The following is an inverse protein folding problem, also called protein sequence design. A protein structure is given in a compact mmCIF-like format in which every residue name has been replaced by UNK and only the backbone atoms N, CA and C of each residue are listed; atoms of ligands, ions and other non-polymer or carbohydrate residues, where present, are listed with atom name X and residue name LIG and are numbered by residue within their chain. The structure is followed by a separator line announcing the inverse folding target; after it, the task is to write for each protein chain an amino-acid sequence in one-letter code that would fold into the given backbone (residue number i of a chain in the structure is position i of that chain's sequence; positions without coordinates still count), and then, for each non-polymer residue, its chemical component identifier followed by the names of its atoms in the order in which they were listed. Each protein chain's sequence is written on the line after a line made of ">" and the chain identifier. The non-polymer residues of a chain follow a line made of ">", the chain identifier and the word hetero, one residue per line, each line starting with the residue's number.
data_IF_948055006135
#
_entry.id   IF_948055006135
#
_cell.length_a   1.000
_cell.length_b   1.000
_cell.length_c   1.000
_cell.angle_alpha   90.00
_cell.angle_beta   90.00
_cell.angle_gamma   90.00
#
_symmetry.space_group_name_H-M   'P 1'
#
loop_
_entity.id
_entity.type
_entity.pdbx_description
1 polymer ?
#
# COMPACT_ATOMS: atom_id res chain seq x y z
N UNK A 1 50.95 -8.31 -18.31
CA UNK A 1 50.26 -7.20 -17.07
C UNK A 1 49.97 -8.57 -15.86
N UNK A 2 49.89 -7.82 -14.70
CA UNK A 2 50.03 -8.78 -13.62
C UNK A 2 48.68 -8.58 -13.09
N UNK A 3 48.39 -9.94 -13.47
CA UNK A 3 46.98 -10.23 -12.67
C UNK A 3 46.23 -9.87 -11.30
N UNK A 4 46.19 -8.80 -10.56
CA UNK A 4 45.98 -8.48 -9.35
C UNK A 4 45.36 -9.66 -8.59
N UNK A 5 45.74 -9.39 -7.16
CA UNK A 5 45.42 -10.69 -6.51
C UNK A 5 44.00 -10.27 -5.96
N UNK A 6 43.26 -11.28 -5.88
CA UNK A 6 41.61 -11.47 -5.18
C UNK A 6 41.47 -9.92 -4.13
N UNK A 7 42.30 -10.16 -3.28
CA UNK A 7 42.25 -9.19 -2.43
C UNK A 7 42.69 -7.31 -2.75
N UNK A 8 43.31 -7.39 -4.13
CA UNK A 8 43.61 -6.20 -4.71
C UNK A 8 42.65 -5.84 -5.35
N UNK A 9 41.50 -6.56 -5.79
CA UNK A 9 40.49 -6.27 -6.61
C UNK A 9 39.31 -5.02 -5.95
N UNK A 10 38.35 -4.39 -6.67
CA UNK A 10 37.32 -3.44 -6.07
C UNK A 10 36.07 -4.77 -6.05
N UNK A 11 35.27 -4.57 -5.22
CA UNK A 11 34.08 -5.40 -5.04
C UNK A 11 33.04 -5.53 -6.44
N UNK A 12 33.56 -4.30 -7.20
CA UNK A 12 32.78 -4.55 -9.35
C UNK A 12 34.03 -5.49 -9.71
N UNK A 13 35.10 -5.87 -9.38
CA UNK A 13 35.93 -7.03 -10.21
C UNK A 13 35.52 -7.88 -9.31
N UNK A 14 35.19 -8.09 -8.57
CA UNK A 14 34.82 -9.53 -7.54
C UNK A 14 33.18 -9.80 -7.86
N UNK A 15 32.54 -8.67 -8.53
CA UNK A 15 30.87 -9.19 -8.88
C UNK A 15 31.36 -9.76 -10.40
N UNK A 16 31.98 -9.07 -10.77
CA UNK A 16 32.32 -9.58 -12.59
C UNK A 16 33.17 -10.63 -12.70
N UNK A 17 34.42 -10.91 -12.29
CA UNK A 17 35.16 -12.32 -11.77
C UNK A 17 34.27 -13.30 -11.69
N UNK A 18 33.93 -13.59 -10.30
CA UNK A 18 33.30 -14.12 -9.41
C UNK A 18 31.77 -14.52 -8.67
N UNK A 19 31.37 -13.72 -9.14
CA UNK A 19 30.33 -13.63 -8.21
C UNK A 19 28.73 -13.93 -9.30
N UNK A 20 28.90 -12.49 -10.46
CA UNK A 20 28.18 -13.05 -11.64
C UNK A 20 28.00 -14.09 -11.97
N UNK A 21 29.55 -14.62 -12.62
CA UNK A 21 29.32 -16.34 -13.50
C UNK A 21 29.18 -16.94 -12.40
N UNK A 22 29.48 -17.03 -11.30
CA UNK A 22 29.02 -17.95 -10.23
C UNK A 22 27.19 -18.36 -10.01
N UNK A 23 26.37 -17.16 -10.34
CA UNK A 23 25.49 -17.21 -10.31
C UNK A 23 24.53 -17.23 -11.76
N UNK A 24 25.43 -16.45 -12.74
CA UNK A 24 24.76 -17.33 -14.52
C UNK A 24 24.85 -18.04 -14.70
N UNK A 25 25.56 -18.99 -14.25
CA UNK A 25 25.77 -20.56 -14.19
C UNK A 25 24.46 -21.61 -13.73
N UNK A 26 23.89 -20.83 -13.16
CA UNK A 26 22.84 -21.66 -12.20
C UNK A 26 21.36 -20.48 -12.45
N UNK A 27 21.46 -19.71 -13.16
CA UNK A 27 19.89 -19.18 -13.64
C UNK A 27 20.04 -18.45 -14.32
N UNK A 28 18.86 -18.08 -15.11
CA UNK A 28 18.66 -17.27 -16.35
C UNK A 28 18.73 -16.17 -16.09
N UNK A 29 19.86 -15.19 -17.03
CA UNK A 29 20.13 -14.03 -17.09
C UNK A 29 18.64 -13.08 -17.25
N UNK A 30 17.71 -13.51 -17.44
CA UNK A 30 16.76 -12.76 -17.60
C UNK A 30 15.21 -12.81 -16.23
N UNK A 31 16.42 -13.37 -15.08
CA UNK A 31 15.26 -13.65 -13.89
C UNK A 31 16.52 -12.94 -13.29
N UNK A 32 17.29 -11.83 -13.15
CA UNK A 32 18.95 -11.51 -12.40
C UNK A 32 18.17 -9.98 -13.10
N UNK A 33 18.56 -9.29 -11.73
CA UNK A 33 18.87 -7.70 -12.07
C UNK A 33 19.57 -7.19 -11.22
N UNK A 34 20.66 -6.13 -11.57
CA UNK A 34 21.49 -5.87 -10.93
C UNK A 34 21.11 -4.53 -10.44
N UNK A 35 22.05 -3.68 -9.40
CA UNK A 35 22.24 -2.62 -8.65
C UNK A 35 20.54 -2.24 -8.52
N UNK A 36 19.93 -3.53 -8.48
CA UNK A 36 18.45 -3.02 -8.12
C UNK A 36 18.22 -2.18 -7.04
N UNK A 37 17.24 -0.47 -7.33
CA UNK A 37 17.30 0.57 -6.81
C UNK A 37 15.80 -0.08 -5.83
N UNK A 38 16.08 -0.10 -4.48
CA UNK A 38 14.99 -0.19 -3.36
C UNK A 38 13.83 1.47 -2.95
N UNK A 39 14.64 1.60 -2.57
CA UNK A 39 14.34 3.51 -2.38
C UNK A 39 14.74 4.28 -2.69
N UNK A 40 14.39 5.46 -2.93
CA UNK A 40 14.74 7.00 -2.91
C UNK A 40 15.60 7.71 -2.75
N UNK A 41 16.34 6.86 -1.37
CA UNK A 41 16.85 7.64 -0.34
C UNK A 41 16.11 9.08 0.36
N UNK A 42 16.61 9.10 1.57
CA UNK A 42 15.52 10.01 2.34
C UNK A 42 15.96 11.73 2.20
N UNK A 43 14.91 12.45 2.15
CA UNK A 43 14.83 14.16 2.41
C UNK A 43 15.34 14.98 3.29
N UNK A 44 16.39 14.92 3.76
CA UNK A 44 16.93 15.77 4.78
C UNK A 44 16.71 17.16 4.72
N UNK A 45 15.97 18.39 5.88
CA UNK A 45 16.05 19.17 5.28
C UNK A 45 16.47 19.92 6.86
N UNK A 46 17.52 21.26 6.30
CA UNK A 46 18.09 21.69 7.28
C UNK A 46 18.48 23.14 7.05
N UNK A 47 17.43 23.98 7.79
CA UNK A 47 17.30 25.04 7.16
C UNK A 47 16.20 25.41 5.81
N UNK A 48 17.09 26.16 5.05
CA UNK A 48 16.60 26.13 3.61
C UNK A 48 17.07 25.23 2.69
N UNK A 49 18.28 24.45 3.01
CA UNK A 49 18.59 23.36 2.24
C UNK A 49 18.07 21.99 1.96
N UNK A 50 18.08 21.54 1.25
CA UNK A 50 17.43 20.47 0.67
C UNK A 50 18.80 19.11 0.29
N UNK A 51 18.57 18.10 0.68
CA UNK A 51 19.63 17.19 0.34
C UNK A 51 19.09 15.54 0.62
N UNK A 52 19.39 14.96 -0.51
CA UNK A 52 19.01 13.69 -0.37
C UNK A 52 19.75 12.55 -0.25
N UNK A 53 19.58 11.26 0.89
CA UNK A 53 20.44 10.84 0.67
C UNK A 53 20.61 9.41 -0.37
N UNK A 54 21.90 8.52 0.21
CA UNK A 54 21.95 7.72 -1.33
C UNK A 54 20.34 6.71 -1.25
N UNK A 55 20.24 6.36 -2.55
CA UNK A 55 19.31 5.53 -2.29
C UNK A 55 20.14 4.09 -1.84
N UNK A 56 18.82 2.90 -1.24
CA UNK A 56 19.25 1.79 -1.21
C UNK A 56 19.36 1.30 -2.58
N UNK A 57 20.31 -0.10 -2.82
CA UNK A 57 20.22 -0.58 -3.67
C UNK A 57 20.84 -1.65 -3.43
N UNK A 58 20.42 -3.31 -3.90
CA UNK A 58 20.72 -4.65 -4.22
C UNK A 58 21.68 -4.87 -5.41
N UNK A 59 22.90 -5.22 -4.64
CA UNK A 59 23.40 -5.58 -6.02
C UNK A 59 22.76 -6.45 -7.21
N UNK A 60 22.28 -7.71 -6.60
CA UNK A 60 21.47 -8.72 -7.29
C UNK A 60 20.16 -8.75 -6.61
N UNK A 61 19.30 -9.16 -7.77
CA UNK A 61 17.64 -9.62 -6.92
C UNK A 61 17.89 -10.72 -8.19
N UNK A 62 16.89 -11.90 -7.44
CA UNK A 62 17.09 -12.94 -8.29
C UNK A 62 15.38 -13.01 -8.72
N UNK A 63 14.49 -13.58 -9.75
CA UNK A 63 12.87 -13.24 -9.47
C UNK A 63 13.17 -14.99 -10.04
N UNK A 64 11.69 -15.74 -9.53
CA UNK A 64 10.79 -16.32 -9.53
C UNK A 64 9.76 -16.46 -10.96
N UNK A 65 9.72 -15.35 -11.49
CA UNK A 65 9.03 -14.59 -12.44
C UNK A 65 9.18 -13.15 -12.47
N UNK A 66 8.68 -12.75 -13.62
CA UNK A 66 8.44 -11.51 -13.86
C UNK A 66 7.79 -10.47 -12.71
N UNK A 67 8.48 -9.66 -12.32
CA UNK A 67 7.96 -8.99 -10.83
C UNK A 67 7.87 -9.76 -9.45
N UNK A 68 8.59 -10.83 -9.46
CA UNK A 68 8.40 -11.90 -8.28
C UNK A 68 9.67 -12.26 -8.11
N UNK A 69 10.07 -11.45 -7.07
CA UNK A 69 11.80 -11.59 -6.66
C UNK A 69 11.55 -13.16 -5.21
N UNK A 70 12.79 -13.74 -5.28
CA UNK A 70 12.71 -14.60 -4.73
C UNK A 70 14.08 -14.75 -4.12
N UNK A 71 15.22 -13.74 -4.17
CA UNK A 71 16.53 -13.84 -3.37
C UNK A 71 17.38 -12.23 -3.69
N UNK A 72 18.08 -12.14 -3.05
CA UNK A 72 18.96 -11.05 -2.78
C UNK A 72 20.22 -11.47 -2.52
N UNK A 73 20.98 -10.99 -3.24
CA UNK A 73 22.35 -11.39 -2.88
C UNK A 73 23.30 -9.90 -3.15
N UNK A 74 23.61 -9.94 -1.72
CA UNK A 74 25.30 -8.81 -1.59
C UNK A 74 26.57 -9.15 -2.00
N UNK A 75 27.47 -8.26 -2.71
CA UNK A 75 28.40 -8.43 -2.69
C UNK A 75 29.56 -7.75 -1.71
N UNK A 76 30.24 -8.28 -1.55
CA UNK A 76 31.42 -7.56 -1.01
C UNK A 76 33.32 -7.81 -1.34
N UNK A 77 33.81 -6.91 -1.49
CA UNK A 77 35.73 -7.23 -1.90
C UNK A 77 35.91 -8.63 -0.89
N UNK A 78 37.15 -8.59 -1.40
CA UNK A 78 37.82 -10.08 -0.80
C UNK A 78 38.51 -10.01 0.31
N UNK A 79 38.69 -8.59 0.93
CA UNK A 79 39.01 -8.38 2.41
C UNK A 79 38.48 -8.36 3.17
N UNK A 80 36.68 -8.75 2.96
CA UNK A 80 35.35 -9.03 3.39
C UNK A 80 35.31 -10.35 3.90
N UNK A 81 35.05 -11.09 4.95
CA UNK A 81 34.28 -12.49 4.90
C UNK A 81 33.17 -12.97 4.67
N UNK A 82 32.70 -14.31 3.90
CA UNK A 82 31.80 -14.35 3.11
C UNK A 82 30.32 -13.84 3.79
N UNK A 83 30.22 -13.87 5.31
CA UNK A 83 29.16 -13.18 5.41
C UNK A 83 28.90 -12.16 5.71
N UNK A 84 29.78 -11.35 5.46
CA UNK A 84 30.62 -9.85 6.16
C UNK A 84 28.55 -8.90 5.66
N UNK A 85 28.33 -9.35 4.24
CA UNK A 85 27.57 -8.96 3.70
C UNK A 85 26.16 -9.26 4.08
N UNK A 86 25.80 -10.16 4.81
CA UNK A 86 24.67 -11.39 4.77
C UNK A 86 23.55 -10.50 5.87
N UNK A 87 23.75 -9.47 6.94
CA UNK A 87 23.01 -8.69 7.95
C UNK A 87 22.56 -7.56 6.70
N UNK A 88 23.30 -6.90 5.63
CA UNK A 88 22.42 -6.22 4.96
C UNK A 88 21.99 -7.06 3.20
N UNK A 89 22.23 -7.76 3.31
CA UNK A 89 20.97 -9.03 2.36
C UNK A 89 20.07 -8.99 2.88
N UNK A 90 19.68 -10.07 4.58
CA UNK A 90 19.13 -9.97 5.03
C UNK A 90 18.06 -9.04 5.46
N UNK A 91 18.90 -7.42 5.74
CA UNK A 91 17.75 -6.42 5.56
C UNK A 91 16.78 -6.08 4.16
N UNK A 92 17.53 -5.96 3.50
CA UNK A 92 16.68 -6.22 2.16
C UNK A 92 15.70 -7.31 1.46
N UNK A 93 16.44 -8.53 1.70
CA UNK A 93 15.55 -9.22 1.95
C UNK A 93 14.33 -9.19 2.45
N UNK A 94 14.05 -8.67 3.76
CA UNK A 94 12.80 -8.26 4.29
C UNK A 94 12.24 -7.01 3.82
N UNK A 95 12.64 -5.78 3.34
CA UNK A 95 12.32 -4.93 2.50
C UNK A 95 11.74 -5.48 1.34
N UNK A 96 12.50 -6.01 0.74
CA UNK A 96 11.68 -6.84 -0.43
C UNK A 96 10.54 -7.83 -0.08
N UNK A 97 10.81 -8.55 0.59
CA UNK A 97 9.68 -9.77 1.51
C UNK A 97 9.86 -11.09 0.92
N UNK A 98 11.61 -11.05 0.59
CA UNK A 98 11.57 -12.46 0.44
C UNK A 98 12.68 -13.11 0.90
N UNK A 99 12.24 -14.90 0.48
CA UNK A 99 12.82 -15.68 1.60
C UNK A 99 14.01 -16.02 1.71
N UNK A 100 14.73 -15.72 0.41
CA UNK A 100 16.35 -15.82 0.93
C UNK A 100 17.47 -15.14 0.75
N UNK A 101 18.32 -14.81 1.62
CA UNK A 101 19.27 -13.73 1.33
C UNK A 101 20.74 -14.51 1.16
N UNK A 102 21.36 -13.80 0.13
CA UNK A 102 22.82 -14.33 0.64
C UNK A 102 23.89 -13.10 0.54
N UNK A 103 25.44 -13.70 0.78
CA UNK A 103 26.13 -12.80 0.87
C UNK A 103 27.49 -13.60 -0.17
N UNK A 104 28.25 -12.53 -0.49
CA UNK A 104 29.54 -13.27 -0.91
C UNK A 104 30.45 -12.20 -1.27
N UNK A 105 32.17 -12.56 -0.86
CA UNK A 105 33.24 -12.00 -1.36
C UNK A 105 34.04 -12.31 -1.85
N UNK A 106 33.81 -13.40 -3.14
CA UNK A 106 34.19 -14.21 -4.40
C UNK A 106 34.70 -14.98 -3.86
N UNK A 107 34.50 -15.65 -2.88
CA UNK A 107 35.28 -16.97 -2.29
C UNK A 107 33.94 -17.72 -2.34
N UNK A 108 33.02 -17.42 -1.87
CA UNK A 108 31.92 -18.91 -1.80
C UNK A 108 30.68 -17.84 -1.45
N UNK A 109 29.82 -18.57 -0.80
CA UNK A 109 28.64 -17.82 -0.24
C UNK A 109 28.26 -17.76 0.95
N UNK A 110 27.32 -17.12 1.52
CA UNK A 110 26.70 -17.27 2.97
C UNK A 110 25.17 -16.81 2.65
N UNK A 111 24.37 -18.05 3.58
CA UNK A 111 22.91 -18.01 3.13
C UNK A 111 22.40 -17.78 4.15
N UNK A 112 21.41 -16.96 4.34
CA UNK A 112 20.25 -16.80 5.43
C UNK A 112 18.64 -17.33 4.61
N UNK A 113 18.20 -18.81 5.21
CA UNK A 113 16.67 -19.03 4.87
C UNK A 113 15.92 -18.46 5.71
N UNK A 114 15.00 -17.34 4.91
CA UNK A 114 13.95 -17.01 6.33
C UNK A 114 12.53 -18.00 6.72
N UNK A 115 12.51 -19.52 5.75
CA UNK A 115 11.37 -19.95 5.73
C UNK A 115 11.73 -20.95 6.42
N UNK A 116 13.23 -21.51 6.88
CA UNK A 116 13.41 -22.47 8.04
C UNK A 116 14.31 -21.66 9.05
N UNK A 117 14.71 -20.51 9.36
CA UNK A 117 15.78 -19.81 9.82
C UNK A 117 17.24 -20.15 9.88
N UNK A 118 17.50 -21.17 8.99
CA UNK A 118 18.74 -21.94 9.01
C UNK A 118 20.27 -20.96 8.09
N UNK A 119 21.16 -20.79 8.50
CA UNK A 119 21.77 -20.34 7.90
C UNK A 119 22.94 -21.53 7.52
N UNK A 120 24.04 -21.30 6.17
CA UNK A 120 25.09 -21.97 5.94
C UNK A 120 25.98 -21.40 5.13
N UNK A 121 27.01 -21.81 5.15
CA UNK A 121 28.08 -21.50 3.67
C UNK A 121 28.33 -22.26 3.11
N UNK A 122 28.62 -21.78 1.41
CA UNK A 122 28.85 -23.15 0.45
C UNK A 122 30.16 -22.40 -0.50
N UNK A 123 30.64 -23.00 -1.65
CA UNK A 123 31.39 -22.94 -2.11
C UNK A 123 30.63 -21.99 -3.45
N UNK A 124 31.61 -21.01 -4.80
CA UNK A 124 31.23 -20.59 -5.79
C UNK A 124 30.42 -21.30 -6.82
N UNK A 125 30.71 -22.67 -6.78
CA UNK A 125 29.90 -23.98 -7.84
C UNK A 125 28.65 -24.21 -6.72
N UNK A 126 28.64 -24.19 -5.80
CA UNK A 126 28.06 -24.90 -5.05
C UNK A 126 26.24 -24.33 -4.60
N UNK A 127 26.02 -22.78 -5.50
CA UNK A 127 25.05 -21.63 -5.39
C UNK A 127 23.65 -22.59 -5.83
N UNK A 128 22.89 -22.11 -5.18
CA UNK A 128 21.68 -22.70 -5.18
C UNK A 128 20.88 -22.64 -6.98
N UNK A 129 20.91 -23.62 -7.66
CA UNK A 129 19.82 -23.31 -9.05
C UNK A 129 18.58 -22.83 -8.89
N UNK A 130 17.87 -21.87 -10.07
CA UNK A 130 17.05 -21.35 -10.09
C UNK A 130 15.44 -22.68 -9.07
N UNK A 131 15.82 -23.73 -10.46
CA UNK A 131 14.90 -24.47 -9.68
C UNK A 131 14.61 -24.75 -8.49
N UNK A 132 15.71 -25.20 -7.48
CA UNK A 132 16.46 -25.61 -6.01
C UNK A 132 15.34 -24.51 -5.26
N UNK A 133 15.79 -23.27 -5.43
CA UNK A 133 15.42 -22.10 -4.53
C UNK A 133 13.64 -21.70 -4.59
N UNK A 134 13.24 -22.36 -6.34
CA UNK A 134 11.90 -22.48 -6.60
C UNK A 134 11.26 -23.53 -5.44
N UNK A 135 12.01 -24.72 -5.48
CA UNK A 135 10.89 -25.79 -5.06
C UNK A 135 11.29 -26.02 -3.22
N UNK A 136 12.54 -24.99 -3.00
CA UNK A 136 12.18 -24.64 -1.40
C UNK A 136 11.55 -23.65 -1.05
N UNK A 137 10.90 -22.68 -1.92
CA UNK A 137 9.84 -21.56 -2.09
C UNK A 137 8.83 -22.30 -1.81
N UNK A 138 8.27 -22.82 -2.67
CA UNK A 138 6.85 -23.60 -2.88
C UNK A 138 7.20 -24.83 -1.62
N UNK A 139 7.93 -25.67 -1.13
CA UNK A 139 7.97 -25.99 -0.05
C UNK A 139 7.67 -25.76 1.35
N UNK A 140 8.61 -24.34 1.54
CA UNK A 140 8.53 -23.91 2.58
C UNK A 140 7.46 -22.98 2.97
N UNK A 141 6.56 -22.69 1.99
CA UNK A 141 5.36 -21.66 2.07
C UNK A 141 4.61 -22.61 2.83
N UNK A 142 3.41 -21.59 3.45
CA UNK A 142 2.30 -22.08 4.50
C UNK A 142 2.39 -22.76 5.53
N UNK A 143 3.87 -22.36 6.20
CA UNK A 143 4.68 -23.25 7.82
C UNK A 143 4.97 -24.74 6.53
N UNK A 144 5.19 -25.45 5.48
CA UNK A 144 5.92 -26.39 5.14
C UNK A 144 4.87 -27.16 4.73
N UNK A 145 3.45 -26.36 4.80
CA UNK A 145 2.71 -27.33 4.04
C UNK A 145 2.39 -27.27 2.18
N UNK A 146 3.44 -26.34 2.01
CA UNK A 146 3.41 -25.86 0.39
C UNK A 146 2.68 -24.85 -0.03
N UNK A 147 2.79 -24.67 -1.53
CA UNK A 147 1.85 -23.74 -1.77
C UNK A 147 0.75 -24.52 -2.87
N UNK A 148 -0.73 -23.99 -2.34
CA UNK A 148 -1.91 -24.07 -3.64
C UNK A 148 -1.54 -24.07 -4.77
N UNK A 149 -2.56 -24.79 -5.71
CA UNK A 149 -2.39 -24.80 -7.03
C UNK A 149 -2.73 -22.81 -7.33
N UNK A 150 -3.82 -22.27 -6.08
CA UNK A 150 -4.08 -21.04 -6.73
C UNK A 150 -3.48 -20.03 -6.15
N UNK A 151 -2.58 -20.52 -5.19
CA UNK A 151 -1.40 -19.81 -5.04
C UNK A 151 -0.37 -19.74 -6.00
N UNK A 152 -0.17 -20.69 -6.85
CA UNK A 152 1.08 -20.81 -7.90
C UNK A 152 0.39 -20.26 -9.11
N UNK A 153 -0.81 -19.95 -9.44
CA UNK A 153 -1.73 -19.44 -10.50
C UNK A 153 -1.56 -17.85 -10.59
N UNK A 154 -1.84 -17.59 -8.73
CA UNK A 154 -1.66 -15.92 -8.62
C UNK A 154 -0.21 -15.57 -8.85
N UNK A 155 0.96 -16.65 -8.36
CA UNK A 155 2.13 -15.84 -8.32
C UNK A 155 2.61 -16.21 -10.14
N UNK A 156 2.33 -16.90 -10.65
CA UNK A 156 2.34 -16.94 -12.45
C UNK A 156 1.83 -15.70 -13.18
N UNK A 157 1.21 -14.99 -12.43
CA UNK A 157 0.18 -13.77 -12.90
C UNK A 157 0.98 -12.21 -13.05
N UNK A 158 1.63 -11.60 -13.73
CA UNK A 158 2.60 -10.74 -13.93
C UNK A 158 1.50 -9.51 -13.44
N UNK A 159 2.64 -8.16 -12.71
CA UNK A 159 1.66 -7.13 -12.91
C UNK A 159 1.43 -6.56 -14.22
N UNK A 160 0.38 -5.70 -14.44
CA UNK A 160 -0.02 -4.95 -15.54
C UNK A 160 1.72 -4.06 -16.00
N UNK A 161 1.84 -3.74 -16.77
CA UNK A 161 2.99 -2.97 -17.21
C UNK A 161 2.60 -2.58 -18.41
N UNK A 162 2.67 -1.46 -19.23
CA UNK A 162 2.62 -0.42 -20.36
C UNK A 162 3.97 0.48 -20.50
N UNK A 163 4.11 0.48 -21.57
CA UNK A 163 5.64 1.78 -21.69
C UNK A 163 5.15 2.86 -21.04
N UNK A 164 4.27 3.33 -20.82
CA UNK A 164 3.54 4.56 -19.86
C UNK A 164 3.67 4.41 -18.27
N UNK A 165 3.68 3.15 -17.97
CA UNK A 165 3.49 2.84 -16.35
C UNK A 165 4.99 2.20 -16.07
N UNK A 166 5.02 3.18 -14.78
CA UNK A 166 6.21 2.67 -13.64
C UNK A 166 5.90 1.36 -13.12
N UNK A 167 6.46 0.73 -12.95
CA UNK A 167 6.63 -0.67 -12.06
C UNK A 167 6.59 -0.47 -10.56
N UNK A 168 5.29 -1.50 -9.89
CA UNK A 168 4.86 -1.04 -8.61
C UNK A 168 6.22 -0.61 -8.01
N UNK A 169 6.49 -0.01 -7.09
CA UNK A 169 7.43 0.16 -6.07
C UNK A 169 7.66 -0.64 -4.87
N UNK A 170 8.56 -1.02 -4.24
CA UNK A 170 8.73 -2.46 -3.34
C UNK A 170 7.58 -2.37 -2.64
N UNK A 171 7.07 -1.69 -2.09
CA UNK A 171 6.35 -1.69 -0.65
C UNK A 171 4.50 -1.87 -0.98
N UNK A 172 4.45 -1.53 -2.67
CA UNK A 172 3.08 -1.92 -3.42
C UNK A 172 3.56 -3.57 -3.67
N UNK A 173 4.60 -3.71 -4.17
CA UNK A 173 4.34 -5.17 -4.60
C UNK A 173 4.58 -6.30 -3.47
N UNK A 174 5.10 -5.85 -2.26
CA UNK A 174 4.71 -6.32 -1.13
C UNK A 174 2.99 -6.30 -0.87
N UNK A 175 2.58 -5.18 -0.75
CA UNK A 175 0.88 -5.05 -0.37
C UNK A 175 0.18 -5.67 -0.96
N UNK A 176 0.51 -5.60 -2.59
CA UNK A 176 -0.14 -6.72 -3.96
C UNK A 176 -0.18 -7.99 -3.58
N UNK A 177 1.37 -8.03 -3.27
CA UNK A 177 1.09 -9.56 -2.92
C UNK A 177 0.47 -10.89 -1.76
N UNK A 178 0.87 -10.28 -0.36
CA UNK A 178 0.24 -10.50 0.44
C UNK A 178 -1.26 -10.45 0.70
N UNK A 179 -1.96 -9.80 -0.33
CA UNK A 179 -2.89 -9.83 -0.64
C UNK A 179 -3.44 -10.36 -1.63
N UNK A 180 -2.97 -10.61 -2.59
CA UNK A 180 -3.12 -11.95 -3.30
C UNK A 180 -3.62 -13.62 -3.04
N UNK A 181 -2.18 -13.52 -2.09
CA UNK A 181 -1.86 -14.43 -1.35
C UNK A 181 -2.94 -14.87 -0.07
N UNK A 182 -3.04 -13.77 0.53
CA UNK A 182 -4.71 -13.90 1.67
C UNK A 182 -5.92 -14.16 0.96
N UNK A 183 -6.09 -13.78 -0.25
CA UNK A 183 -7.06 -13.94 -0.71
C UNK A 183 -7.08 -15.60 -1.28
N UNK A 184 -5.76 -15.72 -2.36
CA UNK A 184 -5.79 -17.55 -2.36
C UNK A 184 -5.47 -18.58 -1.30
N UNK A 185 -5.34 -17.99 0.05
CA UNK A 185 -5.79 -19.12 1.37
C UNK A 185 -6.84 -18.95 1.78
N UNK A 186 -8.35 -18.09 0.58
CA UNK A 186 -9.35 -17.91 1.60
C UNK A 186 -10.19 -17.20 2.71
N UNK A 187 -8.65 -15.70 3.11
CA UNK A 187 -9.38 -14.93 3.79
C UNK A 187 -10.36 -14.01 3.31
N UNK A 188 -11.01 -13.68 3.60
CA UNK A 188 -12.46 -13.00 3.07
C UNK A 188 -12.44 -11.64 3.51
N UNK A 189 -12.14 -11.33 4.27
CA UNK A 189 -11.75 -9.64 5.14
C UNK A 189 -10.16 -9.17 5.33
N UNK A 190 -9.78 -8.19 4.27
CA UNK A 190 -8.00 -7.87 4.35
C UNK A 190 -8.06 -6.49 4.76
N UNK A 191 -7.40 -6.10 4.84
CA UNK A 191 -6.96 -4.28 5.75
C UNK A 191 -5.63 -3.95 5.43
N UNK A 192 -5.45 -3.06 4.29
CA UNK A 192 -4.26 -2.44 3.60
C UNK A 192 -4.13 -1.32 4.80
N UNK A 193 -3.07 -1.29 5.35
CA UNK A 193 -2.79 0.71 5.71
C UNK A 193 -1.91 1.04 5.45
N UNK A 194 -1.60 1.95 4.01
CA UNK A 194 -0.73 2.74 3.47
C UNK A 194 -1.09 4.17 3.13
N UNK A 195 0.06 5.04 4.04
CA UNK A 195 -0.09 6.49 3.71
C UNK A 195 -0.42 6.98 2.57
N UNK A 196 -0.81 8.55 2.72
CA UNK A 196 -1.43 9.27 1.50
C UNK A 196 -0.31 9.86 1.16
N UNK A 197 -0.64 9.34 -0.63
CA UNK A 197 0.57 10.09 -1.63
C UNK A 197 1.47 8.52 -2.09
N UNK A 198 1.30 7.20 -1.21
CA UNK A 198 1.62 5.99 -1.39
C UNK A 198 1.25 5.52 -2.49
N UNK A 199 0.39 5.73 -3.44
CA UNK A 199 -0.27 4.98 -4.45
C UNK A 199 -0.95 3.84 -4.34
N UNK A 200 -2.16 4.18 -3.05
CA UNK A 200 -3.26 3.43 -2.86
C UNK A 200 -4.28 2.47 -3.84
N UNK A 201 -4.52 3.75 -4.68
CA UNK A 201 -5.07 3.88 -6.06
C UNK A 201 -4.50 2.49 -6.94
N UNK A 202 -3.44 2.94 -7.29
CA UNK A 202 -2.52 1.88 -8.15
C UNK A 202 -2.69 0.69 -7.86
N UNK A 203 -1.98 1.02 -6.51
CA UNK A 203 -1.83 -1.01 -5.86
C UNK A 203 -3.08 -2.04 -5.85
N UNK A 204 -4.47 -0.97 -5.66
CA UNK A 204 -6.16 -1.27 -6.39
C UNK A 204 -6.09 -2.25 -7.33
N UNK A 205 -5.70 -0.99 -8.69
CA UNK A 205 -5.39 -1.52 -9.74
C UNK A 205 -4.93 -2.76 -10.19
N UNK A 206 -3.78 -2.41 -9.55
CA UNK A 206 -2.78 -4.12 -9.71
C UNK A 206 -3.68 -5.09 -9.07
N UNK A 207 -4.21 -5.28 -7.90
CA UNK A 207 -4.61 -6.07 -6.99
C UNK A 207 -5.86 -6.64 -8.16
N UNK A 208 -6.73 -5.78 -8.56
CA UNK A 208 -8.09 -6.29 -9.44
C UNK A 208 -7.66 -6.44 -11.04
N UNK A 209 -6.35 -6.25 -11.41
CA UNK A 209 -6.24 -6.35 -12.66
C UNK A 209 -5.05 -7.69 -12.58
N UNK A 210 -4.37 -8.14 -11.80
CA UNK A 210 -4.22 -9.66 -11.02
C UNK A 210 -5.41 -10.90 -11.27
N UNK A 211 -6.48 -10.21 -10.32
CA UNK A 211 -7.89 -11.00 -9.76
C UNK A 211 -8.87 -11.13 -11.16
N UNK A 212 -8.58 -10.44 -11.78
CA UNK A 212 -9.82 -10.79 -13.43
C UNK A 212 -8.31 -11.61 -14.33
N UNK A 213 -7.02 -10.97 -14.37
CA UNK A 213 -6.64 -12.27 -15.34
C UNK A 213 -6.34 -13.43 -14.62
N UNK A 214 -6.42 -13.67 -13.65
CA UNK A 214 -6.19 -15.38 -13.12
C UNK A 214 -7.61 -15.88 -13.29
N UNK A 215 -8.64 -15.10 -13.48
CA UNK A 215 -9.58 -15.21 -13.48
C UNK A 215 -10.53 -16.15 -11.82
N UNK A 216 -9.83 -15.31 -11.17
CA UNK A 216 -10.49 -15.63 -9.70
C UNK A 216 -11.14 -15.18 -9.21
N UNK A 217 -11.35 -14.03 -9.53
CA UNK A 217 -12.67 -12.53 -9.15
C UNK A 217 -12.75 -11.96 -10.55
N UNK A 218 -14.26 -12.01 -10.56
CA UNK A 218 -15.18 -11.55 -11.93
C UNK A 218 -16.14 -10.38 -12.21
N UNK A 219 -16.18 -10.29 -10.80
CA UNK A 219 -17.32 -9.17 -10.37
C UNK A 219 -16.85 -8.56 -9.11
N UNK A 220 -16.82 -6.77 -9.53
CA UNK A 220 -15.12 -6.35 -8.54
C UNK A 220 -16.56 -5.03 -8.28
N UNK A 221 -16.91 -4.43 -6.66
CA UNK A 221 -16.90 -3.33 -6.46
C UNK A 221 -16.31 -2.29 -5.95
N UNK A 222 -15.90 -1.67 -6.31
CA UNK A 222 -14.89 -0.70 -5.90
C UNK A 222 -15.75 0.69 -4.90
N UNK A 223 -15.54 1.07 -4.01
CA UNK A 223 -16.50 2.20 -2.68
C UNK A 223 -15.41 2.98 -2.82
N UNK A 224 -15.67 4.18 -3.30
CA UNK A 224 -14.99 5.51 -2.63
C UNK A 224 -15.61 6.73 -2.38
N UNK A 225 -14.53 7.60 -1.58
CA UNK A 225 -15.66 8.78 -1.11
C UNK A 225 -15.66 9.77 -1.52
N UNK A 226 -15.27 10.12 -2.60
CA UNK A 226 -15.23 11.68 -3.48
C UNK A 226 -15.64 10.94 -4.90
N UNK A 227 -16.61 11.66 -5.74
CA UNK A 227 -16.45 11.52 -7.09
C UNK A 227 -15.25 12.12 -7.88
N UNK A 228 -14.63 13.08 -7.90
CA UNK A 228 -13.16 13.80 -8.26
C UNK A 228 -12.39 12.31 -8.36
N UNK A 229 -12.34 11.97 -7.19
CA UNK A 229 -11.42 10.38 -6.80
C UNK A 229 -11.87 9.28 -7.83
N UNK A 230 -13.22 8.92 -8.30
CA UNK A 230 -13.48 8.47 -9.21
C UNK A 230 -12.94 8.27 -10.43
N UNK A 231 -13.83 9.81 -10.55
CA UNK A 231 -13.23 9.79 -12.17
C UNK A 231 -11.97 9.72 -12.34
N UNK A 232 -10.60 10.32 -11.54
CA UNK A 232 -9.84 10.29 -11.94
C UNK A 232 -8.85 9.08 -11.39
N UNK A 233 -9.24 7.87 -10.66
CA UNK A 233 -8.77 6.59 -10.35
C UNK A 233 -9.54 6.13 -12.09
N UNK A 234 -10.68 5.90 -12.66
CA UNK A 234 -10.71 5.93 -13.47
C UNK A 234 -10.07 6.18 -14.84
N UNK A 235 -9.84 7.85 -15.01
CA UNK A 235 -8.90 7.83 -16.00
C UNK A 235 -7.84 7.87 -15.63
N UNK A 236 -6.68 7.50 -14.85
CA UNK A 236 -5.45 7.47 -14.45
C UNK A 236 -5.03 5.52 -14.21
N UNK A 237 -5.03 4.99 -13.12
CA UNK A 237 -4.92 3.70 -12.79
C UNK A 237 -5.47 2.80 -13.21
N UNK A 238 -6.77 3.11 -13.39
CA UNK A 238 -7.96 2.25 -14.00
C UNK A 238 -7.72 1.76 -15.30
N UNK A 239 -7.52 2.97 -16.32
CA UNK A 239 -7.50 3.43 -17.50
C UNK A 239 -7.49 1.70 -18.74
N UNK A 240 -6.83 1.40 -18.35
CA UNK A 240 -6.34 0.25 -18.69
C UNK A 240 -7.06 -1.25 -18.72
N UNK A 241 -8.37 -0.95 -17.90
CA UNK A 241 -9.55 -1.63 -17.89
C UNK A 241 -11.14 -0.97 -18.31
N UNK A 242 -10.74 0.29 -18.97
CA UNK A 242 -11.84 1.23 -19.08
C UNK A 242 -13.34 0.39 -19.84
N UNK A 243 -12.77 -0.31 -20.75
CA UNK A 243 -13.72 -0.98 -21.44
C UNK A 243 -14.96 -2.38 -20.57
N UNK A 244 -14.02 -2.45 -19.37
CA UNK A 244 -14.78 -3.24 -18.46
C UNK A 244 -15.36 -2.95 -17.21
N UNK A 245 -15.13 -1.43 -17.28
CA UNK A 245 -15.48 -0.67 -15.95
C UNK A 245 -16.87 0.19 -16.26
N UNK A 246 -17.70 0.14 -15.00
CA UNK A 246 -18.88 0.71 -14.99
C UNK A 246 -19.15 1.44 -13.69
N UNK A 247 -19.55 3.13 -14.03
CA UNK A 247 -19.66 3.94 -13.07
C UNK A 247 -21.24 3.50 -12.96
N UNK A 248 -21.40 3.35 -11.73
CA UNK A 248 -22.95 3.11 -10.87
C UNK A 248 -23.89 4.30 -10.90
N UNK A 249 -24.58 4.83 -11.70
CA UNK A 249 -25.87 5.57 -11.60
C UNK A 249 -27.37 5.01 -10.97
N UNK A 250 -27.41 4.96 -9.61
CA UNK A 250 -28.77 4.62 -9.73
C UNK A 250 -29.87 5.71 -10.07
N UNK A 251 -29.96 6.13 -10.99
CA UNK A 251 -30.84 6.91 -11.59
C UNK A 251 -31.47 6.29 -13.02
N UNK A 252 -30.24 5.81 -13.47
CA UNK A 252 -30.47 5.44 -15.02
C UNK A 252 -30.03 4.09 -15.64
N UNK A 253 -29.42 3.34 -14.15
CA UNK A 253 -29.13 1.94 -14.35
C UNK A 253 -30.38 1.05 -14.18
N UNK A 254 -30.19 0.01 -15.33
CA UNK A 254 -31.42 -0.88 -15.88
C UNK A 254 -30.27 -1.88 -15.10
N UNK A 255 -30.83 -2.84 -13.90
CA UNK A 255 -30.53 -4.31 -13.57
C UNK A 255 -29.98 -5.20 -14.57
N UNK A 256 -31.12 -5.21 -16.22
CA UNK A 256 -30.81 -6.33 -17.28
C UNK A 256 -29.47 -5.90 -17.90
N UNK A 257 -29.12 -4.22 -17.72
CA UNK A 257 -28.01 -4.29 -18.82
C UNK A 257 -26.78 -4.41 -18.08
N UNK A 258 -26.97 -3.65 -16.72
CA UNK A 258 -24.84 -3.49 -15.94
C UNK A 258 -24.60 -4.49 -15.40
N UNK A 259 -25.17 -5.81 -15.61
CA UNK A 259 -24.57 -7.13 -14.90
C UNK A 259 -23.49 -7.37 -15.84
N UNK A 260 -22.93 -7.13 -17.06
CA UNK A 260 -21.96 -6.74 -18.08
C UNK A 260 -20.50 -7.07 -17.89
N UNK A 261 -20.37 -6.24 -16.89
CA UNK A 261 -19.54 -5.31 -17.04
C UNK A 261 -18.94 -6.25 -15.58
N UNK A 262 -17.57 -5.80 -15.62
CA UNK A 262 -16.48 -6.41 -14.37
C UNK A 262 -16.33 -5.58 -13.29
N UNK A 263 -16.20 -4.33 -13.48
CA UNK A 263 -15.72 -3.79 -12.81
C UNK A 263 -16.45 -2.45 -11.93
N UNK A 264 -17.10 -2.01 -11.04
CA UNK A 264 -17.65 -1.39 -11.29
C UNK A 264 -17.51 -0.31 -9.88
N UNK A 265 -17.95 0.84 -10.28
CA UNK A 265 -17.43 2.66 -8.97
C UNK A 265 -18.24 2.84 -8.81
N UNK A 266 -18.82 2.93 -7.20
CA UNK A 266 -19.82 3.70 -6.71
C UNK A 266 -18.94 4.42 -5.80
N UNK A 267 -19.76 5.37 -5.42
CA UNK A 267 -19.78 6.49 -3.82
C UNK A 267 -20.51 5.90 -2.82
N UNK A 268 -19.72 5.66 -1.56
CA UNK A 268 -20.66 5.46 -0.50
C UNK A 268 -21.63 6.35 -0.43
N UNK A 269 -21.25 8.41 -0.20
CA UNK A 269 -22.45 9.32 -0.64
C UNK A 269 -23.53 9.18 -1.49
N UNK A 270 -23.46 8.56 -2.53
CA UNK A 270 -25.04 8.34 -3.07
C UNK A 270 -25.38 7.15 -2.42
N UNK A 271 -24.76 6.10 -1.31
CA UNK A 271 -25.63 5.53 -1.16
C UNK A 271 -25.99 5.84 0.39
N UNK A 272 -25.67 6.62 0.94
CA UNK A 272 -25.95 7.80 2.12
C UNK A 272 -26.46 9.15 1.09
N UNK A 273 -27.98 9.37 1.26
CA UNK A 273 -29.12 9.74 0.60
C UNK A 273 -28.60 11.04 1.02
N UNK A 274 -28.96 12.58 0.47
CA UNK A 274 -28.19 13.92 0.30
C UNK A 274 -28.88 14.63 1.25
N UNK A 275 -29.64 14.28 2.57
CA UNK A 275 -30.28 15.34 3.24
C UNK A 275 -30.52 14.62 4.85
N UNK A 276 -29.48 13.65 5.20
CA UNK A 276 -29.13 13.27 6.48
C UNK A 276 -30.16 13.51 7.73
N UNK A 277 -30.87 15.13 7.53
CA UNK A 277 -31.20 15.79 8.71
C UNK A 277 -32.72 16.11 9.14
N UNK A 278 -33.86 15.75 7.62
CA UNK A 278 -35.07 15.95 7.41
C UNK A 278 -35.74 15.13 6.55
N UNK A 279 -35.22 14.17 6.23
CA UNK A 279 -36.21 12.98 5.25
C UNK A 279 -36.15 11.63 6.14
N UNK A 280 -37.20 11.24 6.84
CA UNK A 280 -37.73 9.75 7.18
C UNK A 280 -37.97 9.26 6.51
N UNK A 281 -37.97 9.35 4.97
CA UNK A 281 -37.85 8.96 4.20
C UNK A 281 -36.99 8.00 2.59
N UNK A 282 -35.61 8.85 3.32
CA UNK A 282 -34.18 8.69 2.49
C UNK A 282 -34.36 7.17 2.32
N UNK A 283 -34.33 6.19 0.83
CA UNK A 283 -34.39 4.93 0.81
C UNK A 283 -33.12 4.99 1.34
N UNK A 284 -32.41 3.97 2.23
CA UNK A 284 -30.96 3.33 2.26
C UNK A 284 -30.48 3.06 0.93
N UNK A 285 -29.47 3.29 1.04
CA UNK A 285 -27.92 2.85 0.43
C UNK A 285 -28.13 1.65 -0.03
N UNK A 286 -28.18 0.89 0.78
CA UNK A 286 -28.44 -0.44 0.80
C UNK A 286 -29.77 -1.19 -0.37
N UNK A 287 -31.35 -0.37 -0.01
CA UNK A 287 -32.42 -0.41 -0.45
C UNK A 287 -31.86 -0.33 -2.18
N UNK A 288 -31.02 0.74 -2.89
CA UNK A 288 -30.31 1.19 -3.94
C UNK A 288 -29.58 0.09 -4.57
N UNK A 289 -28.74 -0.42 -3.79
CA UNK A 289 -27.71 -1.45 -4.13
C UNK A 289 -28.77 -2.54 -4.44
N UNK A 290 -29.06 -3.08 -3.54
CA UNK A 290 -30.24 -4.31 -3.77
C UNK A 290 -31.14 -4.26 -4.73
N UNK A 291 -31.49 -3.48 -4.91
CA UNK A 291 -32.34 -3.23 -6.63
C UNK A 291 -31.95 -3.64 -7.96
N UNK A 292 -30.08 -3.15 -7.56
CA UNK A 292 -29.38 -3.51 -8.77
C UNK A 292 -28.68 -5.07 -8.68
N UNK A 293 -28.07 -5.36 -7.85
CA UNK A 293 -27.18 -6.42 -7.80
C UNK A 293 -28.32 -7.24 -6.59
N UNK A 294 -28.13 -8.94 -6.97
CA UNK A 294 -28.38 -9.81 -5.96
C UNK A 294 -26.92 -9.26 -4.52
N UNK A 295 -26.92 -10.73 -3.48
CA UNK A 295 -26.51 -10.48 -2.69
C UNK A 295 -25.06 -10.88 -2.90
N UNK A 296 -24.88 -12.06 -3.69
CA UNK A 296 -24.16 -12.95 -4.15
C UNK A 296 -23.29 -12.11 -5.63
N UNK A 297 -23.73 -11.68 -6.33
CA UNK A 297 -23.39 -10.47 -7.19
C UNK A 297 -21.85 -10.29 -7.52
N UNK A 298 -20.96 -9.81 -6.18
CA UNK A 298 -19.86 -9.34 -6.29
C UNK A 298 -18.91 -10.75 -5.48
N UNK A 299 -17.73 -10.82 -6.23
CA UNK A 299 -16.71 -11.40 -5.66
C UNK A 299 -15.66 -10.29 -4.85
N UNK A 300 -15.55 -9.65 -5.22
CA UNK A 300 -14.24 -8.85 -4.44
C UNK A 300 -15.02 -7.06 -4.13
N UNK A 301 -14.89 -6.77 -2.86
CA UNK A 301 -15.30 -5.37 -3.17
C UNK A 301 -14.35 -4.39 -1.87
N UNK A 302 -13.87 -3.16 -2.76
CA UNK A 302 -12.86 -2.69 -2.67
C UNK A 302 -13.22 -1.64 -1.94
N UNK A 303 -12.90 -1.10 -0.49
CA UNK A 303 -13.84 0.58 0.58
C UNK A 303 -12.18 1.19 0.58
N UNK A 304 -12.14 2.22 -0.33
CA UNK A 304 -10.91 3.20 -0.57
C UNK A 304 -11.89 3.76 1.02
N UNK A 305 -10.26 4.54 1.35
CA UNK A 305 -10.23 5.68 2.79
C UNK A 305 -11.57 5.09 3.64
N UNK A 306 -11.54 3.83 4.03
CA UNK A 306 -12.29 3.18 5.03
C UNK A 306 -12.73 3.95 6.43
N UNK A 307 -11.23 4.63 6.72
CA UNK A 307 -11.33 5.36 8.21
C UNK A 307 -12.15 6.33 8.05
N UNK A 308 -12.59 7.05 7.03
CA UNK A 308 -13.35 8.17 6.75
C UNK A 308 -15.13 8.06 6.93
N UNK A 309 -15.76 9.16 7.43
CA UNK A 309 -16.89 9.08 8.01
C UNK A 309 -17.08 9.75 9.36
N UNK A 310 -18.66 9.57 9.56
CA UNK A 310 -19.05 9.88 11.39
C UNK A 310 -19.42 8.29 11.33
N UNK A 311 -19.93 8.06 12.80
CA UNK A 311 -20.07 6.64 13.08
C UNK A 311 -21.53 6.27 12.53
N UNK A 312 -21.99 6.91 11.55
CA UNK A 312 -23.77 6.99 11.24
C UNK A 312 -23.23 6.68 9.45
N UNK A 313 -22.03 7.15 8.98
CA UNK A 313 -21.89 6.73 7.69
C UNK A 313 -20.69 5.30 7.26
N UNK A 314 -20.21 5.08 8.39
CA UNK A 314 -19.48 4.02 9.04
C UNK A 314 -21.06 2.89 8.69
N UNK A 315 -22.14 3.27 9.63
CA UNK A 315 -23.07 1.98 9.85
C UNK A 315 -23.41 1.70 8.53
N UNK A 316 -23.31 2.51 7.37
CA UNK A 316 -23.88 2.51 5.83
C UNK A 316 -22.88 1.56 5.38
N UNK A 317 -21.79 1.61 5.14
CA UNK A 317 -20.94 0.88 4.24
C UNK A 317 -20.73 -0.55 4.81
N UNK A 318 -20.94 -0.49 6.15
CA UNK A 318 -21.04 -2.13 6.71
C UNK A 318 -22.21 -2.93 6.23
N UNK A 319 -23.20 -2.25 6.39
CA UNK A 319 -24.16 -2.66 6.07
C UNK A 319 -24.70 -3.33 4.63
N UNK A 320 -23.50 -2.50 3.66
CA UNK A 320 -23.47 -3.12 2.35
C UNK A 320 -22.71 -4.06 2.16
N UNK A 321 -21.20 -4.10 3.16
CA UNK A 321 -20.52 -4.82 3.50
C UNK A 321 -21.24 -6.47 4.01
N UNK A 322 -22.02 -6.44 4.74
CA UNK A 322 -22.91 -7.21 5.41
C UNK A 322 -23.82 -7.97 4.44
N UNK A 323 -24.63 -7.17 3.43
CA UNK A 323 -25.54 -7.73 2.61
C UNK A 323 -24.76 -8.71 1.56
N UNK A 324 -23.26 -7.83 1.25
CA UNK A 324 -22.50 -8.59 0.09
C UNK A 324 -21.84 -9.52 0.94
N UNK A 325 -21.93 -10.17 1.97
CA UNK A 325 -21.05 -11.20 2.34
C UNK A 325 -19.89 -11.98 1.70
N UNK A 326 -20.75 -12.69 1.09
CA UNK A 326 -20.24 -14.02 0.08
C UNK A 326 -18.77 -13.31 -0.34
N UNK A 327 -19.15 -12.21 -0.84
CA UNK A 327 -17.99 -11.07 -0.99
C UNK A 327 -16.31 -11.02 -0.56
N UNK A 328 -14.75 -11.60 -1.54
CA UNK A 328 -14.24 -10.93 -0.01
C UNK A 328 -13.82 -9.72 -0.27
N UNK A 329 -13.58 -8.88 1.23
CA UNK A 329 -13.70 -7.50 1.72
C UNK A 329 -12.44 -6.87 1.42
N UNK A 330 -11.74 -6.10 1.19
CA UNK A 330 -10.76 -5.28 0.67
C UNK A 330 -10.71 -3.49 1.90
N UNK A 331 -10.06 -3.54 3.17
CA UNK A 331 -10.14 -1.78 3.39
C UNK A 331 -9.13 -1.43 3.13
N UNK A 332 -8.90 -0.31 2.66
CA UNK A 332 -7.70 0.87 2.26
C UNK A 332 -7.82 2.13 3.42
N UNK A 333 -7.09 1.97 3.78
CA UNK A 333 -6.54 3.48 4.41
C UNK A 333 -5.20 3.98 4.65
N UNK A 334 -5.05 5.29 4.86
CA UNK A 334 -4.09 5.93 5.21
C UNK A 334 -3.74 5.45 6.86
N UNK A 335 -4.71 5.52 7.54
CA UNK A 335 -4.76 5.79 8.99
C UNK A 335 -5.31 5.18 9.25
N UNK A 336 -5.55 3.71 10.29
CA UNK A 336 -6.52 3.27 11.09
C UNK A 336 -7.29 3.54 11.75
N UNK A 337 -8.57 4.02 11.95
CA UNK A 337 -9.38 4.38 13.02
C UNK A 337 -9.61 3.66 14.20
N UNK A 338 -9.39 3.82 14.80
CA UNK A 338 -9.39 3.31 16.66
C UNK A 338 -10.61 4.25 17.22
N UNK A 339 -11.65 4.35 17.42
CA UNK A 339 -12.32 5.04 18.72
C UNK A 339 -12.91 3.87 19.33
N UNK A 340 -13.58 4.31 20.33
CA UNK A 340 -14.22 3.97 21.14
C UNK A 340 -15.62 3.38 20.52
N UNK A 341 -16.37 3.86 19.15
CA UNK A 341 -17.25 3.40 18.68
C UNK A 341 -16.86 2.62 17.46
N UNK A 342 -15.91 2.46 16.70
CA UNK A 342 -15.48 2.52 15.51
C UNK A 342 -14.21 1.73 15.22
N UNK A 343 -14.40 0.34 15.07
CA UNK A 343 -12.51 0.17 14.53
C UNK A 343 -12.79 -0.59 13.25
N UNK A 344 -11.78 0.01 12.07
CA UNK A 344 -11.50 -0.98 11.07
C UNK A 344 -11.09 -2.25 11.07
N UNK A 345 -10.11 -2.56 12.14
CA UNK A 345 -9.61 -3.32 12.68
C UNK A 345 -10.34 -4.52 13.61
N UNK A 346 -11.75 -4.00 13.77
CA UNK A 346 -12.44 -5.17 14.59
C UNK A 346 -13.76 -5.92 13.10
N UNK A 347 -13.83 -5.18 11.87
CA UNK A 347 -13.95 -5.44 11.05
C UNK A 347 -13.70 -6.26 10.39
N UNK A 348 -12.16 -5.84 9.43
CA UNK A 348 -11.55 -6.20 8.83
C UNK A 348 -9.77 -7.43 9.08
N UNK A 349 -9.85 -7.06 10.39
CA UNK A 349 -8.89 -7.80 11.64
C UNK A 349 -7.73 -7.44 11.32
N UNK A 350 -6.41 -7.38 11.89
CA UNK A 350 -4.88 -7.14 11.78
C UNK A 350 -4.79 -6.66 10.44
N UNK A 351 -4.17 -5.65 10.14
CA UNK A 351 -3.47 -5.08 8.87
C UNK A 351 -2.33 -6.09 8.22
N UNK A 352 -2.75 -6.43 7.17
CA UNK A 352 -2.19 -7.72 6.10
C UNK A 352 -0.78 -7.22 6.28
N UNK A 353 -0.85 -5.63 5.59
CA UNK A 353 0.40 -5.08 5.26
C UNK A 353 0.16 -3.50 5.92
N UNK A 354 1.56 -3.00 6.37
CA UNK A 354 1.09 -1.51 6.91
C UNK A 354 2.38 -0.73 6.26
N UNK A 355 2.56 0.20 5.39
CA UNK A 355 3.01 1.36 4.71
C UNK A 355 3.12 2.56 5.50
N UNK A 356 3.69 2.98 6.69
CA UNK A 356 3.55 4.21 7.43
C UNK A 356 4.14 5.28 6.40
N UNK A 357 3.78 6.47 6.98
CA UNK A 357 3.98 7.74 6.47
C UNK A 357 5.32 8.26 6.93
N UNK A 358 6.16 7.48 7.87
CA UNK A 358 7.38 7.90 8.53
C UNK A 358 7.92 6.69 7.75
N UNK A 359 8.23 5.41 7.05
CA UNK A 359 8.74 4.49 6.26
C UNK A 359 8.85 5.29 4.97
N UNK A 360 7.84 5.96 4.02
CA UNK A 360 7.79 6.79 3.28
C UNK A 360 8.15 7.97 2.78
N UNK A 361 8.60 8.88 4.35
CA UNK A 361 9.50 9.84 4.60
C UNK A 361 11.03 9.14 4.46
N UNK A 362 11.09 8.09 5.36
CA UNK A 362 12.59 7.43 5.34
C UNK A 362 13.37 6.95 3.98
N UNK A 363 12.67 6.02 3.22
CA UNK A 363 12.55 5.53 1.73
C UNK A 363 12.63 6.77 0.87
N UNK A 364 12.37 7.89 1.11
CA UNK A 364 12.04 8.93 0.07
C UNK A 364 11.15 9.10 -0.98
N UNK A 365 10.37 7.96 -0.86
CA UNK A 365 9.36 8.09 -1.49
C UNK A 365 7.87 9.63 -1.23
N UNK A 366 7.76 9.71 -0.03
CA UNK A 366 7.18 10.95 0.47
C UNK A 366 8.14 11.90 1.17
N UNK A 367 7.78 12.97 0.62
CA UNK A 367 7.97 14.55 1.20
C UNK A 367 8.34 14.91 2.62
N UNK A 368 9.32 15.24 3.67
CA UNK A 368 9.38 15.18 4.60
C UNK A 368 8.97 16.82 4.81
N UNK A 369 7.73 16.66 5.85
CA UNK A 369 7.11 17.85 6.95
C UNK A 369 7.99 18.82 8.00
N UNK A 370 7.52 19.88 8.22
CA UNK A 370 7.93 20.33 9.46
C UNK A 370 6.56 20.51 10.24
N UNK A 371 5.61 20.49 11.08
CA UNK A 371 5.19 21.31 12.03
C UNK A 371 5.50 22.49 12.41
N UNK A 372 4.27 23.43 12.57
CA UNK A 372 4.86 24.70 13.09
C UNK A 372 3.44 24.79 14.04
N UNK A 373 3.26 24.75 15.26
CA UNK A 373 2.52 25.10 15.91
C UNK A 373 2.11 26.74 16.26
N UNK A 374 0.93 27.06 15.75
CA UNK A 374 0.74 28.74 15.89
C UNK A 374 -0.45 29.22 16.71
N UNK A 375 0.58 29.21 18.22
CA UNK A 375 -0.05 29.60 19.80
C UNK A 375 -1.03 31.16 19.65
N UNK A 376 -2.19 30.67 19.60
CA UNK A 376 -2.65 32.23 19.75
C UNK A 376 -3.26 32.38 21.03
N UNK A 377 -3.22 33.78 21.93
CA UNK A 377 -3.71 33.95 23.36
C UNK A 377 -4.67 33.83 23.59
N UNK A 378 -6.08 33.48 22.57
CA UNK A 378 -7.04 32.78 23.02
C UNK A 378 -6.94 31.09 22.88
N UNK A 379 -5.61 30.46 22.84
CA UNK A 379 -5.68 29.05 22.50
C UNK A 379 -6.08 28.08 23.76
N UNK A 380 -6.54 28.39 24.73
CA UNK A 380 -6.35 28.11 25.91
C UNK A 380 -8.11 28.05 26.24
N UNK A 381 -8.93 28.82 25.90
CA UNK A 381 -10.43 29.36 25.67
C UNK A 381 -10.65 31.03 25.32
N UNK A 382 -11.53 30.99 25.35
CA UNK A 382 -11.99 32.29 25.47
C UNK A 382 -13.16 33.04 25.88
N UNK A 383 -13.12 33.71 26.61
CA UNK A 383 -14.47 34.24 27.57
C UNK A 383 -15.03 35.37 27.43
N UNK A 384 -16.66 36.28 26.20
CA UNK A 384 -17.09 37.28 26.51
C UNK A 384 -16.68 37.88 27.96
N UNK A 385 -16.85 39.53 27.68
CA UNK A 385 -16.88 40.56 29.09
C UNK A 385 -18.70 40.32 29.23
N UNK A 386 -18.89 40.48 30.63
CA UNK A 386 -20.14 40.49 31.12
C UNK A 386 -21.17 41.34 30.30
N UNK A 387 -22.06 40.93 29.73
CA UNK A 387 -22.88 41.97 28.60
C UNK A 387 -22.21 42.14 27.03
N UNK A 388 -21.08 41.64 26.52
CA UNK A 388 -20.79 42.03 25.50
C UNK A 388 -21.71 41.17 24.70
N UNK A 389 -21.72 42.11 23.49
CA UNK A 389 -22.95 41.54 22.22
C UNK A 389 -22.16 41.17 21.06
N UNK A 390 -22.31 40.89 20.68
CA UNK A 390 -22.06 40.20 18.79
C UNK A 390 -22.18 41.36 17.30
N UNK A 391 -22.04 41.56 16.24
CA UNK A 391 -22.05 42.03 15.53
C UNK A 391 -23.63 42.33 15.37
N UNK A 392 -24.22 41.60 15.54
CA UNK A 392 -26.05 42.28 15.72
C UNK A 392 -26.57 42.20 16.26
N UNK A 393 -26.22 42.73 17.56
CA UNK A 393 -26.40 43.34 19.02
C UNK A 393 -27.30 41.90 20.02
N UNK A 394 -26.87 40.99 19.56
CA UNK A 394 -26.82 39.97 20.36
C UNK A 394 -26.67 40.00 21.63
N UNK A 395 -26.90 39.64 22.75
CA UNK A 395 -25.68 39.13 24.00
C UNK A 395 -24.98 37.81 24.05
N UNK A 396 -23.70 37.78 23.69
CA UNK A 396 -22.97 36.62 23.86
C UNK A 396 -22.83 35.87 25.13
N UNK A 397 -22.91 34.15 24.99
CA UNK A 397 -23.55 33.34 26.23
C UNK A 397 -21.95 33.75 27.16
N UNK A 398 -22.11 33.70 28.84
CA UNK A 398 -20.79 33.55 29.29
C UNK A 398 -20.81 32.50 29.64
N UNK A 399 -20.27 32.24 28.61
CA UNK A 399 -19.02 30.76 28.91
C UNK A 399 -18.10 30.39 27.93
N UNK A 400 -16.75 29.62 28.79
CA UNK A 400 -15.67 29.79 27.79
C UNK A 400 -15.81 28.79 26.24
N UNK A 401 -15.54 29.70 25.50
CA UNK A 401 -15.45 29.24 24.03
C UNK A 401 -13.90 28.85 23.60
N UNK A 402 -13.95 27.25 23.04
CA UNK A 402 -12.77 26.34 22.76
C UNK A 402 -12.43 26.11 21.43
N UNK A 403 -11.75 25.77 21.01
CA UNK A 403 -10.93 25.57 19.70
C UNK A 403 -12.23 24.79 18.92
N UNK A 404 -13.22 23.98 19.61
CA UNK A 404 -14.26 23.43 19.00
C UNK A 404 -15.52 24.23 18.53
N UNK A 405 -15.44 25.44 19.66
CA UNK A 405 -16.55 26.39 19.33
C UNK A 405 -16.16 27.57 17.84
N UNK A 406 -14.61 27.77 17.81
CA UNK A 406 -14.71 28.73 17.00
C UNK A 406 -14.75 28.02 15.64
N UNK A 407 -14.91 29.35 14.55
CA UNK A 407 -15.57 29.03 13.51
C UNK A 407 -16.98 28.43 13.25
N UNK A 408 -17.37 28.16 14.62
CA UNK A 408 -18.61 27.14 14.07
C UNK A 408 -19.65 27.67 14.76
N UNK A 409 -19.35 28.23 15.74
CA UNK A 409 -20.45 28.77 17.27
C UNK A 409 -20.13 29.85 17.53
N UNK A 410 -19.40 30.40 17.47
CA UNK A 410 -18.25 32.09 17.33
C UNK A 410 -17.04 32.08 16.29
N UNK A 411 -17.38 33.77 16.13
CA UNK A 411 -16.24 33.95 15.10
C UNK A 411 -15.88 35.05 15.50
N UNK A 412 -14.32 35.20 15.83
CA UNK A 412 -13.36 36.10 16.22
C UNK A 412 -12.79 36.92 15.39
N UNK A 413 -12.92 37.90 14.63
CA UNK A 413 -12.38 38.44 13.97
C UNK A 413 -10.38 38.88 14.02
N UNK A 414 -10.59 38.81 15.43
CA UNK A 414 -8.41 39.11 15.62
C UNK A 414 -7.57 37.76 15.55
N UNK A 415 -8.51 36.75 15.86
CA UNK A 415 -8.34 35.16 15.60
C UNK A 415 -7.79 35.08 14.03
N UNK A 416 -8.96 35.02 13.43
CA UNK A 416 -8.86 35.01 12.00
C UNK A 416 -7.41 36.21 11.15
N UNK A 417 -7.68 37.38 11.65
CA UNK A 417 -6.04 37.97 10.85
C UNK A 417 -5.11 37.27 11.77
N UNK A 418 -4.89 36.87 12.77
CA UNK A 418 -3.73 36.71 13.43
C UNK A 418 -3.72 35.42 12.76
N UNK A 419 -4.20 34.50 12.04
CA UNK A 419 -3.88 33.08 11.50
C UNK A 419 -3.53 33.23 10.09
N UNK A 420 -4.35 34.49 9.19
CA UNK A 420 -4.54 34.74 8.18
C UNK A 420 -2.59 35.41 8.06
N UNK A 421 -2.17 36.32 9.05
CA UNK A 421 -0.94 36.71 8.63
C UNK A 421 0.58 35.91 9.48
N UNK A 422 -0.10 34.77 10.07
CA UNK A 422 0.76 33.16 9.81
C UNK A 422 1.12 32.43 8.97
N UNK A 423 -0.17 32.58 7.95
CA UNK A 423 0.13 31.44 6.76
C UNK A 423 0.67 32.39 5.80
N UNK A 424 0.42 33.96 5.23
CA UNK A 424 1.20 34.25 4.50
C UNK A 424 2.58 34.75 4.94
#
# INVERSE_FOLDING_TARGET
>A
MAVLSKSQMSEEDIKFHYITPAITAKWNNQHITLETKITDGRINLKGNVVAREKPKRADYVLYLSANNPIAIVEAKDNNHTVSHGLQQAMTYAQMLDVPFAFSSNGDGFAEHDFLTGKERTFGLDEFPTEKELVERYKAGANNGTGLTDVQEKMIAQPYYSSQNTSPPRYYQRIAINRTLDAIARGQNRLLLVMATGTGKTYTAFQIVYRLLKSDLKKKILYLADRNNLVDQSIQQDFAPLEKVIHKVNFSKDDPRTITSYEVYFSLYQQLAGKNEEQDENAENALDKLSQLFSPDFFDLIIVDECHRGSAKKESNWRKILEYFASATQIGMTATPKETKYVSNIDYFGEPIYTYSLKEGIEDGFLAPFKVINVMTDIGEGWRPRKGQRDIYGNEIEDRIYTNSDYDYNIIIEDRINQVAAEIT
#
